data_IF_831648897516
#
_entry.id   IF_831648897516
#
_cell.length_a   1.000
_cell.length_b   1.000
_cell.length_c   1.000
_cell.angle_alpha   90.00
_cell.angle_beta   90.00
_cell.angle_gamma   90.00
#
_symmetry.space_group_name_H-M   'P 1'
#
loop_
_entity.id
_entity.type
_entity.pdbx_description
1 polymer ?
#
# COMPACT_ATOMS: atom_id res chain seq x y z
N UNK A 1 -3.69 6.48 1.52
CA UNK A 1 -3.72 6.33 -0.12
C UNK A 1 -4.23 5.55 -0.82
N UNK A 2 -4.78 6.21 -2.24
CA UNK A 2 -5.94 5.11 -3.03
C UNK A 2 -5.40 4.59 -4.48
N UNK A 3 -4.94 3.64 -4.75
CA UNK A 3 -4.51 3.13 -6.00
C UNK A 3 -5.51 2.63 -6.63
N UNK A 4 -5.43 3.56 -8.04
CA UNK A 4 -6.56 2.85 -9.15
C UNK A 4 -5.67 2.25 -10.58
N UNK A 5 -6.16 1.39 -11.56
CA UNK A 5 -5.67 0.68 -12.10
C UNK A 5 -4.71 -0.47 -12.16
N UNK A 6 -4.01 -0.32 -12.89
CA UNK A 6 -2.74 -1.42 -13.09
C UNK A 6 -1.65 -1.34 -12.26
N UNK A 7 -0.99 -2.15 -11.30
CA UNK A 7 0.66 -2.34 -10.33
C UNK A 7 1.66 -2.67 -11.67
N UNK A 8 2.21 -1.90 -12.43
CA UNK A 8 2.68 -3.10 -13.21
C UNK A 8 4.73 -2.61 -13.71
N UNK A 9 5.19 -3.05 -14.80
CA UNK A 9 6.73 -2.32 -14.91
C UNK A 9 6.32 -0.52 -15.54
N UNK A 10 5.85 0.18 -15.90
CA UNK A 10 5.31 1.07 -16.40
C UNK A 10 4.59 1.70 -15.49
N UNK A 11 3.95 1.54 -14.43
CA UNK A 11 3.56 2.29 -13.25
C UNK A 11 4.19 2.28 -12.11
N UNK A 12 4.94 1.16 -11.91
CA UNK A 12 5.36 0.99 -10.47
C UNK A 12 6.33 2.56 -10.02
N UNK A 13 7.04 3.15 -11.16
CA UNK A 13 8.17 3.60 -11.40
C UNK A 13 7.11 5.16 -10.83
N UNK A 14 6.23 5.51 -11.40
CA UNK A 14 5.26 6.29 -10.56
C UNK A 14 4.73 6.44 -9.29
N UNK A 15 4.52 5.00 -8.92
CA UNK A 15 4.08 4.81 -7.73
C UNK A 15 5.05 4.86 -6.49
N UNK A 16 6.21 4.56 -6.52
CA UNK A 16 7.49 4.68 -5.79
C UNK A 16 7.85 6.25 -5.68
N UNK A 17 8.02 6.93 -6.79
CA UNK A 17 8.14 8.32 -6.59
C UNK A 17 7.22 9.09 -5.39
N UNK A 18 5.73 8.71 -5.70
CA UNK A 18 4.67 9.21 -5.06
C UNK A 18 4.93 8.52 -3.74
N UNK A 19 4.68 7.19 -2.95
CA UNK A 19 5.19 7.00 -2.15
C UNK A 19 6.20 7.38 -1.33
N UNK A 20 7.75 7.50 -2.00
CA UNK A 20 8.78 8.41 -1.17
C UNK A 20 8.49 9.73 -0.86
N UNK A 21 7.66 10.64 -1.63
CA UNK A 21 7.40 11.51 -1.56
C UNK A 21 6.85 11.73 -0.27
N UNK A 22 5.50 11.31 0.03
CA UNK A 22 4.54 10.97 0.76
C UNK A 22 5.04 10.79 1.98
N UNK A 23 6.30 9.30 2.32
CA UNK A 23 7.47 9.36 3.21
C UNK A 23 8.27 10.29 3.49
N UNK A 24 8.70 11.16 2.78
CA UNK A 24 9.60 12.29 3.13
C UNK A 24 8.80 13.30 3.73
N UNK A 25 7.34 13.79 3.02
CA UNK A 25 6.69 14.92 3.96
C UNK A 25 5.60 14.77 5.17
N UNK A 26 5.45 13.62 5.65
CA UNK A 26 5.03 12.91 6.31
C UNK A 26 5.82 12.30 7.48
N UNK A 27 5.15 12.61 8.84
CA UNK A 27 5.90 12.06 9.54
C UNK A 27 4.58 11.08 10.29
N UNK A 28 4.25 10.28 9.26
CA UNK A 28 2.54 9.76 9.47
C UNK A 28 3.51 8.45 10.09
N UNK A 29 3.41 8.17 11.29
CA UNK A 29 3.96 6.39 11.62
C UNK A 29 2.76 5.53 11.01
N UNK A 30 1.92 5.92 10.51
CA UNK A 30 0.73 4.67 10.04
C UNK A 30 -0.13 5.07 8.59
N UNK A 31 0.38 4.16 7.38
CA UNK A 31 -0.49 4.48 6.05
C UNK A 31 -1.47 3.44 6.13
N UNK A 32 -2.10 3.16 5.25
CA UNK A 32 -2.97 2.63 4.56
C UNK A 32 -3.33 2.57 3.13
N UNK A 33 -2.78 1.75 2.23
CA UNK A 33 -2.97 1.68 0.81
C UNK A 33 -4.51 0.79 0.71
N UNK A 34 -5.38 1.65 0.30
CA UNK A 34 -6.55 1.67 -0.52
C UNK A 34 -6.10 0.48 -2.17
N UNK A 35 -6.21 -0.63 -2.13
CA UNK A 35 -6.28 -1.37 -3.24
C UNK A 35 -7.75 -1.70 -3.85
N UNK A 36 -8.61 -1.42 -3.58
CA UNK A 36 -9.82 -1.64 -4.03
C UNK A 36 -10.34 -1.51 -5.47
N UNK A 37 -9.16 -0.16 -5.87
CA UNK A 37 -9.13 -0.02 -7.48
C UNK A 37 -8.08 -0.64 -8.33
N UNK A 38 -7.88 -1.55 -7.29
CA UNK A 38 -6.29 -2.37 -8.10
C UNK A 38 -6.96 -3.49 -9.05
N UNK A 39 -6.92 -3.76 -10.07
CA UNK A 39 -6.95 -4.83 -11.04
C UNK A 39 -6.15 -5.58 -11.14
N UNK A 40 -5.09 -5.05 -11.18
CA UNK A 40 -3.40 -5.94 -10.95
C UNK A 40 -2.42 -5.35 -11.00
N UNK A 41 -1.54 -6.71 -10.45
CA UNK A 41 -0.32 -5.95 -9.60
C UNK A 41 1.03 -6.99 -9.87
N UNK A 42 1.72 -6.86 -10.33
CA UNK A 42 2.96 -7.99 -10.81
C UNK A 42 4.28 -7.92 -9.67
N UNK A 43 5.03 -8.22 -9.85
CA UNK A 43 6.26 -8.52 -9.00
C UNK A 43 7.10 -7.00 -8.84
N UNK A 44 7.10 -6.19 -10.45
CA UNK A 44 7.22 -4.89 -9.80
C UNK A 44 6.97 -3.81 -8.90
N UNK A 45 5.60 -3.91 -9.12
CA UNK A 45 4.40 -3.80 -8.00
C UNK A 45 4.29 -3.66 -6.41
N UNK A 46 4.41 -5.26 -6.69
CA UNK A 46 4.68 -5.81 -5.29
C UNK A 46 6.67 -5.32 -4.36
N UNK A 47 7.25 -5.12 -5.33
CA UNK A 47 8.51 -4.88 -4.64
C UNK A 47 8.35 -3.30 -4.36
N UNK A 48 8.13 -2.54 -4.97
CA UNK A 48 7.74 -1.15 -4.40
C UNK A 48 6.77 -0.98 -2.90
N UNK A 49 5.39 -1.51 -3.24
CA UNK A 49 5.00 -1.33 -1.95
C UNK A 49 5.49 -1.96 -0.76
N UNK A 50 6.75 -3.36 -1.07
CA UNK A 50 7.35 -4.19 0.14
C UNK A 50 8.64 -2.59 0.62
N UNK A 51 9.02 -1.89 -0.48
CA UNK A 51 10.22 -1.07 -0.16
C UNK A 51 9.91 0.08 0.50
N UNK A 52 7.95 0.48 0.28
CA UNK A 52 7.81 1.21 1.08
C UNK A 52 7.39 1.40 2.56
N UNK A 53 6.90 -0.21 2.58
CA UNK A 53 6.76 -0.61 4.13
C UNK A 53 8.01 -0.84 5.12
N UNK A 54 8.97 -1.50 4.05
CA UNK A 54 10.86 -1.71 5.06
C UNK A 54 11.03 0.10 5.63
N UNK A 55 11.06 1.45 4.45
CA UNK A 55 11.45 2.34 4.53
C UNK A 55 10.11 3.45 6.11
N UNK A 56 9.27 2.79 5.59
CA UNK A 56 8.56 2.98 7.11
C UNK A 56 8.26 2.85 8.23
N UNK A 57 8.91 1.24 8.54
CA UNK A 57 9.32 0.16 9.64
C UNK A 57 10.52 1.17 10.13
N UNK A 58 11.72 1.38 9.10
CA UNK A 58 12.49 1.86 10.32
C UNK A 58 12.27 3.23 10.59
N UNK A 59 11.41 3.70 10.35
CA UNK A 59 10.77 5.02 10.84
C UNK A 59 10.01 4.95 11.90
N UNK A 60 9.67 3.67 12.36
CA UNK A 60 8.73 3.13 13.30
C UNK A 60 7.75 3.52 12.85
N UNK A 61 7.16 3.42 11.97
CA UNK A 61 5.57 3.58 11.34
C UNK A 61 5.42 1.73 10.56
N UNK A 62 4.25 1.78 10.22
CA UNK A 62 3.91 0.52 9.80
C UNK A 62 2.66 0.89 8.74
N UNK A 63 2.76 -0.18 7.56
CA UNK A 63 2.17 0.36 6.03
C UNK A 63 1.27 -0.73 6.42
N UNK A 64 0.29 -0.57 5.47
CA UNK A 64 -0.89 -1.72 6.04
C UNK A 64 -1.82 -1.86 4.48
N UNK A 65 -3.01 -2.80 3.90
CA UNK A 65 -3.18 -2.50 2.96
C UNK A 65 -4.84 -3.22 3.21
N UNK A 66 -5.19 -2.36 2.24
CA UNK A 66 -6.73 -2.57 2.37
C UNK A 66 -7.66 -2.90 0.82
N UNK A 67 -8.73 -3.39 1.52
CA UNK A 67 -9.54 -4.05 0.10
C UNK A 67 -8.76 -4.57 -1.07
N UNK A 68 -7.83 -5.35 -1.29
CA UNK A 68 -6.92 -5.85 -2.40
C UNK A 68 -7.75 -6.83 -3.23
N UNK A 69 -8.44 -6.65 -4.33
CA UNK A 69 -9.30 -7.91 -5.13
C UNK A 69 -8.24 -9.25 -5.18
N UNK A 70 -9.61 -9.73 -5.38
CA UNK A 70 -9.08 -11.51 -5.61
C UNK A 70 -7.56 -11.88 -6.27
N UNK A 71 -7.62 -11.63 -7.54
CA UNK A 71 -6.52 -11.23 -8.31
C UNK A 71 -4.82 -10.97 -7.09
N UNK A 72 -4.92 -9.96 -6.83
CA UNK A 72 -4.07 -9.10 -6.19
C UNK A 72 -3.87 -9.71 -4.57
N UNK A 73 -5.44 -10.48 -3.78
CA UNK A 73 -4.92 -11.29 -3.00
C UNK A 73 -4.57 -12.76 -3.06
N UNK A 74 -4.62 -13.38 -4.38
CA UNK A 74 -3.98 -14.56 -4.46
C UNK A 74 -2.63 -14.47 -5.08
N UNK A 75 -2.40 -13.28 -5.35
CA UNK A 75 -0.74 -13.13 -5.93
C UNK A 75 -0.19 -13.01 -4.29
N UNK A 76 -0.45 -12.01 -3.43
CA UNK A 76 0.19 -12.17 -1.80
C UNK A 76 0.02 -13.48 -1.26
N UNK A 77 -0.49 -14.20 -1.32
CA UNK A 77 -0.88 -15.38 -0.70
C UNK A 77 -0.11 -16.55 -1.44
N UNK A 78 0.15 -16.65 -2.97
CA UNK A 78 1.22 -17.41 -3.47
C UNK A 78 2.54 -16.84 -3.08
N UNK A 79 2.81 -15.37 -2.97
CA UNK A 79 4.24 -15.09 -2.46
C UNK A 79 4.75 -15.41 -1.16
N UNK A 80 3.36 -15.31 -0.42
CA UNK A 80 3.41 -15.63 1.15
C UNK A 80 4.04 -13.69 1.71
N UNK A 81 3.45 -13.05 1.16
CA UNK A 81 3.65 -11.68 1.10
C UNK A 81 2.44 -11.33 2.30
N UNK A 82 1.27 -11.84 2.38
CA UNK A 82 0.13 -11.86 3.07
C UNK A 82 0.56 -11.89 4.75
N UNK A 83 1.85 -12.81 4.83
CA UNK A 83 2.56 -12.54 6.17
C UNK A 83 2.76 -11.48 6.23
N UNK A 84 3.49 -10.76 5.49
CA UNK A 84 4.74 -9.23 5.51
C UNK A 84 3.61 -8.52 5.74
N UNK A 85 2.38 -8.41 4.83
CA UNK A 85 2.13 -7.01 5.11
C UNK A 85 0.48 -7.65 5.95
N UNK A 86 -0.06 -6.43 7.01
CA UNK A 86 -1.85 -6.53 7.19
C UNK A 86 -2.30 -6.03 6.32
N UNK A 87 -3.25 -6.82 6.16
CA UNK A 87 -4.53 -7.17 4.89
C UNK A 87 -5.72 -6.48 5.50
N UNK A 88 -6.58 -5.82 5.22
CA UNK A 88 -7.97 -5.95 5.65
C UNK A 88 -8.71 -6.01 4.24
N UNK A 89 -10.09 -5.88 4.70
CA UNK A 89 -11.01 -6.75 3.52
C UNK A 89 -11.52 -4.94 3.04
N UNK A 90 -11.71 -4.12 4.11
CA UNK A 90 -11.94 -2.95 3.32
C UNK A 90 -11.00 -1.78 4.11
N UNK A 91 -10.71 -0.17 3.38
CA UNK A 91 -10.19 0.56 4.35
C UNK A 91 -11.25 0.62 5.67
N UNK A 92 -10.28 0.85 7.01
CA UNK A 92 -10.60 0.80 8.36
C UNK A 92 -11.68 1.89 8.18
N UNK A 93 -12.78 2.19 8.51
CA UNK A 93 -13.76 2.86 9.02
C UNK A 93 -13.23 4.33 10.10
N UNK A 94 -12.48 3.74 10.85
CA UNK A 94 -11.76 5.10 11.71
C UNK A 94 -10.24 5.83 10.87
N UNK A 95 -9.76 5.54 9.93
CA UNK A 95 -9.22 5.75 9.00
C UNK A 95 -9.96 6.95 8.03
N UNK A 96 -10.72 6.80 7.51
CA UNK A 96 -12.07 7.29 6.60
C UNK A 96 -12.11 8.42 7.59
N UNK A 97 -12.69 8.31 9.31
CA UNK A 97 -13.22 9.58 9.90
C UNK A 97 -12.48 10.38 10.17
N UNK A 98 -10.86 10.07 9.48
CA UNK A 98 -10.16 11.16 10.17
C UNK A 98 -9.86 12.38 9.19
N UNK A 99 -10.84 13.11 9.63
CA UNK A 99 -10.97 14.40 9.11
C UNK A 99 -9.50 15.41 9.78
N UNK A 100 -8.66 16.29 9.01
CA UNK A 100 -7.53 16.86 9.99
C UNK A 100 -8.30 17.72 10.80
N UNK A 101 -7.78 17.61 11.77
CA UNK A 101 -8.13 18.49 13.15
C UNK A 101 -7.23 19.81 12.51
N UNK A 102 -8.24 20.84 12.14
CA UNK A 102 -7.95 21.98 12.26
C UNK A 102 -6.92 22.46 13.79
#
# INVERSE_FOLDING_TARGET
MTIVGEIDLYTAPRLQSELDRLLDESAAAFMVVDMSGVEFCDSTGMNVLLSALKRLREQGGVLEMAGPRPAVRKILQVTGLDSVFTVHEAVPEELLAAEPKA
#
